data_IF_205258121850
#
_entry.id   IF_205258121850
#
_cell.length_a   1.000
_cell.length_b   1.000
_cell.length_c   1.000
_cell.angle_alpha   90.00
_cell.angle_beta   90.00
_cell.angle_gamma   90.00
#
_symmetry.space_group_name_H-M   'P 1'
#
loop_
_entity.id
_entity.type
_entity.pdbx_description
1 polymer ?
#
# COMPACT_ATOMS: atom_id res chain seq x y z
N UNK A 1 -13.16 0.29 -31.74
CA UNK A 1 -13.38 -0.37 -30.11
C UNK A 1 -14.48 -0.64 -29.64
N UNK A 2 -14.63 -1.90 -29.18
CA UNK A 2 -15.45 -2.80 -28.89
C UNK A 2 -15.55 -3.12 -27.07
N UNK A 3 -16.46 -3.58 -26.44
CA UNK A 3 -16.59 -4.01 -25.35
C UNK A 3 -15.97 -4.86 -24.44
N UNK A 4 -15.57 -6.05 -25.06
CA UNK A 4 -14.28 -6.73 -24.50
C UNK A 4 -13.07 -5.61 -24.88
N UNK A 5 -12.70 -5.04 -25.75
CA UNK A 5 -11.49 -3.99 -25.51
C UNK A 5 -11.59 -3.12 -24.43
N UNK A 6 -13.04 -2.46 -24.03
CA UNK A 6 -13.06 -1.38 -23.02
C UNK A 6 -12.91 -2.26 -21.80
N UNK A 7 -13.70 -3.05 -21.69
CA UNK A 7 -13.37 -4.53 -20.31
C UNK A 7 -11.82 -4.62 -20.69
N UNK A 8 -10.95 -4.90 -21.00
CA UNK A 8 -9.46 -5.39 -21.10
C UNK A 8 -9.04 -4.37 -20.49
N UNK A 9 -9.29 -3.17 -21.04
CA UNK A 9 -8.31 -1.91 -20.67
C UNK A 9 -8.80 -1.62 -19.11
N UNK A 10 -10.12 -2.11 -18.67
CA UNK A 10 -10.42 -1.57 -17.96
C UNK A 10 -9.68 -1.85 -16.47
N UNK A 11 -9.57 -4.23 -16.88
CA UNK A 11 -8.81 -4.89 -15.80
C UNK A 11 -7.65 -4.38 -15.85
N UNK A 12 -6.90 -4.25 -17.10
CA UNK A 12 -5.10 -3.93 -17.30
C UNK A 12 -5.28 -2.74 -16.30
N UNK A 13 -6.18 -1.67 -15.81
CA UNK A 13 -5.75 -0.35 -14.92
C UNK A 13 -5.79 -0.51 -13.79
N UNK A 14 -6.77 -1.21 -13.45
CA UNK A 14 -7.24 -2.41 -12.19
C UNK A 14 -6.19 -2.73 -11.78
N UNK A 15 -5.14 -4.21 -12.08
CA UNK A 15 -4.60 -4.52 -12.15
C UNK A 15 -2.69 -3.59 -11.61
N UNK A 16 -2.72 -2.37 -12.72
CA UNK A 16 -1.69 -1.46 -12.75
C UNK A 16 -1.96 -1.28 -11.48
N UNK A 17 -2.77 -0.39 -10.81
CA UNK A 17 -3.31 0.30 -9.67
C UNK A 17 -2.82 -0.69 -8.08
N UNK A 18 -3.79 -2.08 -8.07
CA UNK A 18 -3.23 -2.80 -7.62
C UNK A 18 -1.55 -3.06 -6.99
N UNK A 19 -0.90 -3.49 -8.15
CA UNK A 19 0.63 -3.40 -8.26
C UNK A 19 1.31 -2.57 -7.92
N UNK A 20 0.79 -1.15 -7.76
CA UNK A 20 1.09 0.41 -7.45
C UNK A 20 1.00 0.43 -6.02
N UNK A 21 -0.02 -0.36 -5.35
CA UNK A 21 -0.41 -0.07 -4.55
C UNK A 21 0.25 -0.87 -3.01
N UNK A 22 0.51 -2.29 -3.60
CA UNK A 22 1.14 -3.29 -3.25
C UNK A 22 3.11 -3.13 -3.33
N UNK A 23 3.15 -2.37 -3.99
CA UNK A 23 4.86 -2.08 -4.12
C UNK A 23 4.68 -1.13 -2.98
N UNK A 24 3.99 -0.06 -2.65
CA UNK A 24 4.24 1.30 -1.81
C UNK A 24 4.10 0.95 -1.00
N UNK A 25 3.47 -0.72 -0.15
CA UNK A 25 3.26 -1.04 0.80
C UNK A 25 4.64 -1.92 1.36
N UNK A 26 5.20 -2.84 0.10
CA UNK A 26 6.53 -3.14 0.44
C UNK A 26 7.46 -2.71 0.54
N UNK A 27 7.53 -1.55 0.03
CA UNK A 27 8.89 0.07 0.26
C UNK A 27 8.56 0.17 1.64
N UNK A 28 7.75 0.53 2.07
CA UNK A 28 7.71 0.91 3.60
C UNK A 28 7.83 0.00 4.36
N UNK A 29 7.18 -1.21 4.28
CA UNK A 29 7.32 -2.36 5.02
C UNK A 29 9.22 -2.32 5.25
N UNK A 30 9.70 -3.05 3.67
CA UNK A 30 11.17 -2.71 4.05
C UNK A 30 12.16 -1.63 5.21
N UNK A 31 11.93 -0.35 5.06
CA UNK A 31 12.17 0.41 5.58
C UNK A 31 11.96 -0.03 6.82
N UNK A 32 10.69 0.00 7.35
CA UNK A 32 10.53 -0.46 8.54
C UNK A 32 11.36 -1.51 9.22
N UNK A 33 11.59 -2.77 8.38
CA UNK A 33 12.65 -3.83 8.80
C UNK A 33 13.96 -3.55 8.88
N UNK A 34 14.43 -2.36 8.44
CA UNK A 34 15.61 -1.86 8.40
C UNK A 34 15.82 -0.58 9.77
N UNK A 35 14.93 -0.30 9.92
CA UNK A 35 14.39 0.60 11.48
C UNK A 35 14.43 2.14 11.37
N UNK A 36 13.55 2.29 9.99
CA UNK A 36 13.21 3.01 9.55
C UNK A 36 11.97 3.78 9.98
N UNK A 37 10.94 4.33 10.84
CA UNK A 37 10.15 4.28 11.84
C UNK A 37 9.09 5.82 10.98
N UNK A 38 10.24 6.43 10.26
CA UNK A 38 9.53 7.67 10.34
C UNK A 38 8.50 7.67 8.44
N UNK A 39 8.47 6.44 7.84
CA UNK A 39 7.79 5.67 6.76
C UNK A 39 6.67 5.73 7.00
N UNK A 40 5.48 5.79 5.84
CA UNK A 40 4.31 5.66 6.14
C UNK A 40 3.59 5.53 4.40
N UNK A 41 2.70 4.39 4.59
CA UNK A 41 2.12 3.99 2.95
C UNK A 41 1.18 5.30 2.93
N UNK A 42 1.50 6.28 1.40
CA UNK A 42 0.55 7.35 1.57
C UNK A 42 -0.12 7.14 0.56
N UNK A 43 0.05 6.28 -0.65
CA UNK A 43 -0.95 5.18 -1.97
C UNK A 43 -2.45 4.99 -1.34
N UNK A 44 -2.90 5.62 -2.44
CA UNK A 44 -4.70 5.79 -2.31
C UNK A 44 -4.89 4.43 -2.59
N UNK A 45 -6.02 3.77 -1.81
CA UNK A 45 -6.01 2.72 -1.66
C UNK A 45 -7.97 2.21 -1.22
N UNK A 46 -8.51 1.10 -1.71
CA UNK A 46 -9.76 1.33 -1.32
C UNK A 46 -9.91 -0.30 -0.89
N UNK A 47 -11.26 -0.76 -0.32
CA UNK A 47 -11.56 -2.26 0.12
C UNK A 47 -10.14 -2.57 1.03
N UNK A 48 -10.15 -4.05 0.68
CA UNK A 48 -9.03 -4.50 1.37
C UNK A 48 -7.51 -3.98 1.69
N UNK A 49 -7.24 -4.07 0.42
CA UNK A 49 -5.81 -2.80 0.31
C UNK A 49 -5.80 -1.56 1.44
N UNK A 50 -6.91 -0.74 1.12
CA UNK A 50 -7.09 0.10 2.32
C UNK A 50 -6.54 -0.23 3.58
N UNK A 51 -7.34 -1.30 4.49
CA UNK A 51 -7.38 -1.61 5.52
C UNK A 51 -6.09 -2.41 5.47
N UNK A 52 -5.28 -3.02 5.01
CA UNK A 52 -3.77 -3.66 4.98
C UNK A 52 -3.09 -2.31 5.02
N UNK A 53 -3.19 -1.68 4.09
CA UNK A 53 -2.78 -0.18 4.33
C UNK A 53 -2.72 0.93 5.78
N UNK A 54 -3.54 0.68 6.43
CA UNK A 54 -3.84 1.16 7.71
C UNK A 54 -3.33 0.36 8.72
N UNK A 55 -3.86 -0.74 8.63
CA UNK A 55 -3.02 -1.48 9.77
C UNK A 55 -1.84 -1.76 10.22
N UNK A 56 -0.89 -1.24 8.55
CA UNK A 56 0.61 -1.20 8.26
C UNK A 56 1.25 0.29 8.98
N UNK A 57 0.43 0.85 8.68
CA UNK A 57 0.50 2.28 9.33
C UNK A 57 0.63 2.52 10.69
N UNK A 58 -1.16 1.82 11.57
CA UNK A 58 -0.77 1.81 12.82
C UNK A 58 0.31 0.70 13.60
N UNK A 59 0.27 -0.34 12.77
CA UNK A 59 1.83 -1.30 13.08
C UNK A 59 3.00 -0.17 13.45
N UNK A 60 3.48 0.55 12.33
CA UNK A 60 4.93 1.49 12.27
C UNK A 60 4.52 2.60 13.75
N UNK A 61 3.28 2.94 13.61
CA UNK A 61 3.14 4.01 14.65
C UNK A 61 3.48 3.32 16.35
N UNK A 62 3.09 2.33 16.41
CA UNK A 62 2.82 1.33 17.61
C UNK A 62 4.65 1.67 17.91
N UNK A 63 5.15 0.76 17.00
CA UNK A 63 6.75 0.44 17.06
C UNK A 63 7.41 1.77 17.20
N UNK A 64 6.95 2.95 17.10
CA UNK A 64 7.53 4.45 17.10
C UNK A 64 7.37 4.52 18.34
N UNK A 65 6.29 4.62 19.10
CA UNK A 65 5.55 4.92 20.30
C UNK A 65 6.69 4.14 21.53
N UNK A 66 6.80 2.97 20.95
CA UNK A 66 7.11 1.71 21.98
C UNK A 66 8.80 1.64 22.15
N UNK A 67 9.67 2.56 20.98
CA UNK A 67 11.16 2.77 20.82
C UNK A 67 11.40 3.82 21.32
N UNK A 68 10.51 4.84 21.34
CA UNK A 68 10.97 6.23 22.17
C UNK A 68 10.66 6.33 23.35
N UNK A 69 9.63 5.17 24.21
CA UNK A 69 9.67 5.29 25.54
C UNK A 69 10.34 4.09 26.40
#
# INVERSE_FOLDING_TARGET
>A
AGLWRDLTDNVNQLAANLTTQVRAIAEVSTAVTKGDLTRSISVQASGEVAALKDNINEMIRNLKDQTLK
#
